data_IF_570847343625
#
_entry.id   IF_570847343625
#
_cell.length_a   1.000
_cell.length_b   1.000
_cell.length_c   1.000
_cell.angle_alpha   90.00
_cell.angle_beta   90.00
_cell.angle_gamma   90.00
#
_symmetry.space_group_name_H-M   'P 1'
#
loop_
_entity.id
_entity.type
_entity.pdbx_description
1 polymer ?
#
# COMPACT_ATOMS: atom_id res chain seq x y z
N UNK A 1 -5.26 19.27 -37.41
CA UNK A 1 -5.67 19.44 -36.07
C UNK A 1 -6.18 18.40 -35.25
N UNK A 2 -5.57 17.77 -33.86
CA UNK A 2 -5.75 16.52 -33.32
C UNK A 2 -6.69 17.08 -32.46
N UNK A 3 -6.37 18.06 -31.36
CA UNK A 3 -7.33 18.46 -30.16
C UNK A 3 -6.32 20.28 -29.86
N UNK A 4 -7.71 20.75 -29.11
CA UNK A 4 -7.18 21.94 -28.64
C UNK A 4 -6.73 21.51 -26.95
N UNK A 5 -5.01 21.74 -26.53
CA UNK A 5 -4.47 21.04 -25.34
C UNK A 5 -4.03 22.14 -24.71
N UNK A 6 -3.26 22.25 -23.48
CA UNK A 6 -2.97 23.17 -22.86
C UNK A 6 -1.66 22.37 -22.67
N UNK A 7 -0.53 22.92 -22.75
CA UNK A 7 0.58 22.22 -22.82
C UNK A 7 1.71 22.81 -21.27
N UNK A 8 1.77 22.34 -20.73
CA UNK A 8 3.12 22.92 -19.48
C UNK A 8 4.60 22.01 -19.91
N UNK A 9 5.31 22.80 -19.94
CA UNK A 9 6.89 22.49 -20.17
C UNK A 9 7.75 22.37 -18.54
N UNK A 10 8.44 21.76 -18.36
CA UNK A 10 9.08 21.76 -16.57
C UNK A 10 10.58 21.50 -17.34
N UNK A 11 11.32 22.32 -17.61
CA UNK A 11 12.69 22.26 -17.52
C UNK A 11 13.82 21.87 -16.73
N UNK A 12 14.51 20.80 -16.95
CA UNK A 12 15.41 20.43 -15.89
C UNK A 12 16.19 21.56 -14.85
N UNK A 13 16.78 21.05 -14.18
CA UNK A 13 16.27 20.17 -13.31
C UNK A 13 15.10 20.18 -12.39
N UNK A 14 14.16 20.89 -12.94
CA UNK A 14 13.11 21.57 -12.12
C UNK A 14 11.24 20.78 -12.73
N UNK A 15 11.82 19.65 -13.04
CA UNK A 15 10.31 18.68 -13.08
C UNK A 15 10.62 17.08 -12.56
N UNK A 16 9.18 16.35 -12.05
CA UNK A 16 9.69 15.01 -11.66
C UNK A 16 10.77 14.32 -11.60
N UNK A 17 10.75 14.05 -13.02
CA UNK A 17 11.97 13.03 -13.23
C UNK A 17 13.50 13.49 -13.16
N UNK A 18 13.73 15.28 -13.29
CA UNK A 18 14.54 15.78 -13.06
C UNK A 18 15.22 15.99 -14.74
N UNK A 19 14.28 15.55 -15.58
CA UNK A 19 14.62 15.76 -16.71
C UNK A 19 13.99 16.89 -17.39
N UNK A 20 14.12 17.15 -19.02
CA UNK A 20 13.17 17.95 -19.52
C UNK A 20 11.91 17.31 -19.65
N UNK A 21 11.12 18.05 -19.19
CA UNK A 21 9.27 17.28 -19.19
C UNK A 21 8.52 18.45 -19.73
N UNK A 22 7.47 17.80 -20.44
CA UNK A 22 6.47 18.33 -21.12
C UNK A 22 4.96 17.45 -20.81
N UNK A 23 3.91 18.33 -20.58
CA UNK A 23 2.69 17.26 -20.28
C UNK A 23 1.52 18.08 -20.55
N UNK A 24 0.99 17.37 -21.83
CA UNK A 24 -0.20 17.35 -22.50
C UNK A 24 -1.17 17.32 -22.17
N UNK A 25 -2.18 18.28 -21.64
CA UNK A 25 -3.24 18.01 -21.19
C UNK A 25 -4.84 18.47 -22.34
N UNK A 26 -4.86 17.04 -22.86
CA UNK A 26 -5.90 17.08 -23.72
C UNK A 26 -7.46 16.83 -23.40
N UNK A 27 -8.56 16.82 -24.37
CA UNK A 27 -9.64 16.95 -23.81
C UNK A 27 -9.70 15.42 -23.12
N UNK A 28 -10.45 15.02 -21.85
CA UNK A 28 -10.30 13.26 -21.77
C UNK A 28 -11.17 12.33 -22.17
N UNK A 29 -11.71 12.97 -23.91
CA UNK A 29 -12.18 11.53 -24.43
C UNK A 29 -10.68 10.47 -24.83
N UNK A 30 -11.08 8.96 -24.76
CA UNK A 30 -10.27 8.53 -25.07
C UNK A 30 -9.82 8.38 -26.78
N UNK A 31 -10.52 8.80 -27.56
CA UNK A 31 -9.94 9.07 -29.16
C UNK A 31 -8.31 10.13 -29.27
N UNK A 32 -9.40 11.00 -28.83
CA UNK A 32 -7.60 12.57 -28.68
C UNK A 32 -7.15 12.05 -27.78
N UNK A 33 -7.05 11.52 -26.73
CA UNK A 33 -5.56 10.61 -25.50
C UNK A 33 -4.55 10.35 -26.53
N UNK A 34 -5.60 9.14 -27.06
CA UNK A 34 -4.74 7.77 -28.20
C UNK A 34 -4.04 8.56 -29.27
N UNK A 35 -4.60 9.62 -29.88
CA UNK A 35 -4.10 10.50 -31.40
C UNK A 35 -2.83 10.96 -30.71
N UNK A 36 -2.80 11.80 -29.58
CA UNK A 36 -2.04 12.29 -28.79
C UNK A 36 -0.51 11.45 -28.78
N UNK A 37 -1.09 10.53 -28.07
CA UNK A 37 -0.13 9.54 -27.82
C UNK A 37 0.63 9.37 -28.83
N UNK A 38 -0.11 8.41 -30.12
CA UNK A 38 0.59 8.21 -31.00
C UNK A 38 1.24 9.19 -32.28
N UNK A 39 0.92 10.47 -31.73
CA UNK A 39 1.58 11.56 -32.14
C UNK A 39 3.30 11.73 -31.41
N UNK A 40 3.17 11.53 -30.24
CA UNK A 40 4.77 11.93 -29.35
C UNK A 40 5.09 10.88 -30.34
N UNK A 41 4.69 9.42 -29.62
CA UNK A 41 5.40 8.41 -30.43
C UNK A 41 5.97 8.15 -31.69
N UNK A 42 5.46 8.40 -33.14
CA UNK A 42 5.53 9.00 -34.33
C UNK A 42 6.93 10.14 -33.97
N UNK A 43 7.22 10.97 -33.42
CA UNK A 43 8.03 11.90 -33.16
C UNK A 43 9.34 11.34 -32.30
N UNK A 44 9.15 10.14 -32.32
CA UNK A 44 9.93 9.36 -31.39
C UNK A 44 10.33 9.55 -29.78
N UNK A 45 9.35 9.27 -29.77
CA UNK A 45 9.16 8.87 -27.93
C UNK A 45 8.86 7.30 -28.07
N UNK A 46 9.71 6.70 -27.09
CA UNK A 46 9.18 5.06 -26.16
C UNK A 46 8.16 5.78 -25.32
N UNK A 47 7.31 4.59 -25.43
CA UNK A 47 6.03 4.26 -24.24
C UNK A 47 6.77 3.60 -23.13
N UNK A 48 6.58 4.70 -21.97
CA UNK A 48 6.92 4.42 -21.02
C UNK A 48 6.88 3.08 -20.09
N UNK A 49 7.64 2.18 -18.93
CA UNK A 49 7.50 1.20 -18.63
C UNK A 49 6.96 1.31 -17.50
N UNK A 50 5.67 0.42 -16.35
CA UNK A 50 5.54 0.47 -15.11
C UNK A 50 6.33 1.12 -14.53
N UNK A 51 5.84 2.61 -13.83
CA UNK A 51 6.67 3.43 -12.47
C UNK A 51 8.10 3.58 -13.53
N UNK A 52 8.16 3.63 -14.68
CA UNK A 52 9.66 4.79 -15.16
C UNK A 52 9.61 5.38 -15.07
N UNK A 53 8.60 6.53 -14.82
CA UNK A 53 8.73 8.28 -14.30
C UNK A 53 9.41 7.99 -12.73
N UNK A 54 8.25 7.49 -11.88
CA UNK A 54 8.99 7.59 -10.58
C UNK A 54 10.33 6.77 -10.34
N UNK A 55 11.01 5.83 -11.07
CA UNK A 55 12.34 5.41 -11.42
C UNK A 55 13.28 6.55 -11.54
N UNK A 56 13.25 7.02 -12.50
CA UNK A 56 13.62 8.09 -12.99
C UNK A 56 14.22 9.16 -12.17
N UNK A 57 13.07 9.99 -11.28
CA UNK A 57 13.34 10.29 -9.94
C UNK A 57 13.94 10.25 -9.27
N UNK A 58 13.75 8.71 -8.97
CA UNK A 58 14.92 7.84 -7.90
C UNK A 58 16.32 7.87 -8.55
N UNK A 59 16.31 7.38 -10.06
CA UNK A 59 17.61 7.75 -10.26
C UNK A 59 18.73 8.93 -10.15
N UNK A 60 17.70 10.11 -10.70
CA UNK A 60 18.49 11.24 -10.58
C UNK A 60 18.64 12.12 -9.55
N UNK A 61 18.06 11.21 -8.11
CA UNK A 61 18.23 11.81 -6.99
C UNK A 61 17.47 12.65 -6.60
N UNK A 62 16.57 12.74 -6.87
CA UNK A 62 14.94 13.81 -6.72
C UNK A 62 14.23 13.24 -5.14
N UNK A 63 14.12 11.69 -5.04
CA UNK A 63 13.63 11.25 -4.14
C UNK A 63 14.50 9.98 -4.01
N UNK A 64 14.41 9.06 -2.45
CA UNK A 64 14.99 8.12 -2.31
C UNK A 64 14.09 6.86 -2.60
N UNK A 65 14.32 5.48 -2.34
CA UNK A 65 13.50 4.47 -2.90
C UNK A 65 12.39 4.20 -1.83
N UNK A 66 12.50 4.76 -0.14
CA UNK A 66 11.35 4.70 0.23
C UNK A 66 10.23 6.02 0.06
N UNK A 67 10.93 6.91 -0.19
CA UNK A 67 9.97 7.83 -1.13
C UNK A 67 8.98 7.51 -2.73
N UNK A 68 10.05 6.63 -3.37
CA UNK A 68 9.08 6.17 -4.32
C UNK A 68 8.41 5.13 -4.34
N UNK A 69 8.00 4.66 -3.43
CA UNK A 69 7.48 3.37 -3.12
C UNK A 69 6.14 4.04 -2.45
N UNK A 70 5.70 5.47 -1.62
CA UNK A 70 5.35 6.07 -0.83
C UNK A 70 4.11 6.77 -2.07
N UNK A 71 5.25 7.13 -3.26
CA UNK A 71 4.30 7.72 -4.50
C UNK A 71 3.27 6.77 -4.79
N UNK A 72 3.56 5.46 -4.90
CA UNK A 72 2.41 4.47 -5.19
C UNK A 72 1.17 4.20 -3.95
N UNK A 73 1.96 4.37 -2.80
CA UNK A 73 0.92 4.00 -1.86
C UNK A 73 -0.14 5.66 -1.47
N UNK A 74 0.57 6.65 -1.54
CA UNK A 74 -0.45 7.91 -1.91
C UNK A 74 -1.60 7.53 -2.93
N UNK A 75 -1.51 6.84 -4.37
CA UNK A 75 -2.19 7.01 -5.22
C UNK A 75 -3.14 5.42 -4.71
N UNK A 76 -3.05 4.74 -4.30
CA UNK A 76 -3.62 3.64 -3.90
C UNK A 76 -4.64 3.75 -2.50
N UNK A 77 -3.87 4.60 -1.58
CA UNK A 77 -4.25 5.28 -0.14
C UNK A 77 -6.16 4.99 -0.50
N UNK A 78 -6.91 4.31 0.50
CA UNK A 78 -8.16 4.20 0.44
C UNK A 78 -9.17 4.33 1.66
N UNK A 79 -8.38 5.04 2.61
CA UNK A 79 -8.42 5.95 3.74
C UNK A 79 -7.65 6.78 4.00
N UNK A 80 -8.36 8.19 5.36
CA UNK A 80 -7.71 9.03 5.02
C UNK A 80 -5.96 8.99 6.24
N UNK A 81 -5.97 8.00 7.01
CA UNK A 81 -5.41 7.29 7.59
C UNK A 81 -3.91 7.23 7.02
N UNK A 82 -4.51 6.01 5.81
CA UNK A 82 -3.25 5.74 4.85
C UNK A 82 -2.80 6.71 4.08
N UNK A 83 -3.73 7.52 3.55
CA UNK A 83 -2.90 8.52 2.96
C UNK A 83 -2.01 9.53 3.92
N UNK A 84 -2.04 9.72 5.06
CA UNK A 84 -1.87 10.60 5.85
C UNK A 84 -0.39 10.06 6.09
N UNK A 85 -0.04 8.08 6.27
CA UNK A 85 1.07 7.67 6.37
C UNK A 85 2.37 7.81 4.80
N UNK A 86 1.27 7.86 4.04
CA UNK A 86 1.69 7.97 2.82
C UNK A 86 2.57 9.33 2.67
N UNK A 87 1.90 10.12 2.66
CA UNK A 87 2.35 11.46 2.45
C UNK A 87 3.40 11.53 3.66
N UNK A 88 3.37 11.34 4.88
CA UNK A 88 4.08 11.68 5.47
C UNK A 88 5.49 11.14 4.99
N UNK A 89 5.42 9.41 4.45
CA UNK A 89 7.01 8.97 4.08
C UNK A 89 6.94 10.05 2.87
N UNK A 90 6.50 9.89 1.98
CA UNK A 90 6.59 10.84 0.82
C UNK A 90 7.18 12.20 0.98
N UNK A 91 7.04 13.03 2.17
CA UNK A 91 8.04 14.00 2.86
C UNK A 91 9.34 13.81 3.18
N UNK A 92 9.48 12.43 3.32
CA UNK A 92 11.12 11.74 3.34
C UNK A 92 10.99 12.03 4.77
N UNK A 93 10.29 11.38 5.71
CA UNK A 93 10.57 11.13 7.28
C UNK A 93 11.57 9.83 7.60
N UNK A 94 10.83 9.09 7.18
CA UNK A 94 12.03 7.88 7.12
C UNK A 94 12.96 7.82 6.71
N UNK A 95 13.47 8.49 5.61
CA UNK A 95 14.33 8.73 4.70
C UNK A 95 15.85 9.27 6.03
N UNK A 96 15.11 10.41 5.92
CA UNK A 96 15.86 11.31 7.20
C UNK A 96 16.22 10.74 8.19
N UNK A 97 15.35 9.92 8.82
CA UNK A 97 15.68 8.94 10.07
C UNK A 97 16.91 7.78 9.77
N UNK A 98 16.62 6.97 8.77
CA UNK A 98 17.62 6.34 8.40
C UNK A 98 18.93 7.04 7.94
N UNK A 99 18.71 8.18 7.33
CA UNK A 99 19.87 8.83 7.15
C UNK A 99 20.96 8.90 8.47
N UNK A 100 20.12 9.99 9.15
CA UNK A 100 20.59 9.76 10.69
C UNK A 100 21.69 8.85 11.39
N UNK A 101 20.58 7.83 11.53
CA UNK A 101 21.90 6.21 12.07
C UNK A 101 22.49 6.11 10.97
N UNK A 102 22.45 6.03 9.69
CA UNK A 102 23.89 5.87 8.72
C UNK A 102 25.01 6.75 9.07
N UNK A 103 24.24 8.03 9.15
CA UNK A 103 25.86 9.16 9.70
C UNK A 103 26.66 8.62 11.18
N UNK A 104 25.66 8.33 11.95
CA UNK A 104 26.11 7.66 13.36
C UNK A 104 27.06 6.59 12.73
N UNK A 105 26.69 5.41 12.39
CA UNK A 105 27.41 4.25 12.50
C UNK A 105 28.63 4.35 11.48
N UNK A 106 28.27 5.31 10.24
CA UNK A 106 29.71 5.70 9.59
C UNK A 106 30.76 6.15 10.49
N UNK A 107 30.77 7.16 11.43
CA UNK A 107 31.07 7.74 12.08
C UNK A 107 32.03 6.82 13.20
N UNK A 108 31.46 5.89 13.69
CA UNK A 108 31.52 4.82 14.72
C UNK A 108 32.95 4.31 13.66
N UNK A 109 32.36 3.49 12.38
CA UNK A 109 33.18 2.84 11.63
C UNK A 109 33.99 3.47 10.91
N UNK A 110 34.24 4.65 10.98
CA UNK A 110 35.71 5.73 10.64
C UNK A 110 36.29 5.56 11.89
N UNK A 111 35.76 5.64 12.93
CA UNK A 111 37.06 5.79 14.14
C UNK A 111 37.55 4.76 14.38
N UNK A 112 37.09 3.06 14.29
CA UNK A 112 37.29 1.98 14.19
C UNK A 112 38.29 1.36 13.33
N UNK A 113 37.51 2.04 12.07
CA UNK A 113 39.49 1.79 10.55
C UNK A 113 40.50 2.67 11.18
N UNK A 114 40.24 3.98 11.58
CA UNK A 114 41.03 4.43 12.03
C UNK A 114 41.98 4.48 13.01
N UNK A 115 41.70 3.50 14.15
CA UNK A 115 42.53 3.51 15.62
C UNK A 115 43.18 1.58 15.00
N UNK A 116 42.70 0.98 13.75
CA UNK A 116 43.19 -0.03 13.68
C UNK A 116 44.41 0.11 12.41
N UNK A 117 44.14 0.88 11.35
CA UNK A 117 45.10 1.49 10.32
C UNK A 117 46.66 2.03 10.94
N UNK A 118 46.02 3.07 11.67
CA UNK A 118 47.47 4.10 12.65
C UNK A 118 47.18 3.50 14.29
N UNK A 119 47.86 2.95 14.53
CA UNK A 119 47.85 2.20 15.90
C UNK A 119 49.06 3.47 16.68
N UNK A 120 50.02 3.64 16.09
CA UNK A 120 51.30 4.56 16.28
C UNK A 120 50.74 5.66 16.41
N UNK A 121 49.61 6.55 16.03
CA UNK A 121 49.02 7.74 15.81
C UNK A 121 48.34 8.47 17.24
N UNK A 122 48.44 7.46 18.53
CA UNK A 122 48.03 7.72 19.91
C UNK A 122 46.26 8.27 20.11
N UNK A 123 45.72 7.64 18.75
CA UNK A 123 44.41 8.47 18.73
C UNK A 123 43.36 7.84 20.33
N UNK A 124 43.21 8.68 20.49
CA UNK A 124 42.34 8.94 22.37
C UNK A 124 41.28 7.78 21.89
N UNK A 125 41.29 6.86 22.59
CA UNK A 125 40.07 5.95 22.88
C UNK A 125 38.84 6.73 23.40
N UNK A 126 38.05 6.67 22.60
CA UNK A 126 36.39 7.49 22.30
C UNK A 126 36.06 5.83 22.28
N UNK A 127 34.70 5.97 23.29
CA UNK A 127 33.82 4.32 23.47
C UNK A 127 32.93 5.10 22.75
N UNK A 128 32.56 4.27 21.56
CA UNK A 128 31.77 4.16 20.50
C UNK A 128 30.28 3.63 21.04
N UNK A 129 30.22 3.13 22.44
CA UNK A 129 28.80 2.24 22.94
C UNK A 129 28.18 2.89 22.61
N UNK A 130 27.97 4.16 23.65
CA UNK A 130 26.51 4.88 23.15
C UNK A 130 25.82 5.19 22.02
N UNK A 131 26.78 5.52 21.01
CA UNK A 131 26.53 6.09 19.76
C UNK A 131 25.82 4.53 18.72
N UNK A 132 26.17 3.45 19.22
CA UNK A 132 25.65 2.12 18.89
C UNK A 132 24.60 2.22 19.56
N UNK A 133 24.73 2.38 20.61
CA UNK A 133 23.06 1.68 21.16
C UNK A 133 22.46 3.20 21.60
N UNK A 134 22.48 4.12 21.00
CA UNK A 134 21.48 5.23 20.07
C UNK A 134 21.27 4.70 19.17
N UNK A 135 21.86 4.20 18.02
CA UNK A 135 21.72 3.86 16.63
C UNK A 135 20.43 2.48 16.86
N UNK A 136 20.49 1.51 17.63
CA UNK A 136 20.40 0.66 17.66
C UNK A 136 18.69 0.76 18.35
N UNK A 137 18.74 1.85 19.66
CA UNK A 137 17.48 2.02 19.77
C UNK A 137 16.38 2.09 18.75
N UNK A 138 16.99 3.12 17.90
CA UNK A 138 16.44 3.98 16.78
C UNK A 138 16.13 3.00 16.32
N UNK A 139 17.16 2.24 15.64
CA UNK A 139 16.12 1.21 14.75
C UNK A 139 14.72 0.53 15.51
N UNK A 140 15.16 -0.18 16.73
CA UNK A 140 14.10 -0.88 17.39
C UNK A 140 12.88 0.13 17.54
N UNK A 141 12.66 1.40 17.26
CA UNK A 141 11.69 2.52 17.50
C UNK A 141 11.27 1.88 16.41
N UNK A 142 11.78 1.79 15.54
CA UNK A 142 11.31 1.88 13.99
C UNK A 142 10.12 0.43 13.15
N UNK A 143 11.10 -0.44 13.90
CA UNK A 143 10.96 -1.78 14.26
C UNK A 143 9.39 -2.17 15.00
N UNK A 144 9.30 -1.65 15.91
CA UNK A 144 8.10 -1.59 17.11
C UNK A 144 7.00 -1.31 15.94
N UNK A 145 6.89 -0.61 15.30
CA UNK A 145 5.61 0.43 14.74
C UNK A 145 5.49 -0.16 13.59
N UNK A 146 5.79 -1.16 12.95
CA UNK A 146 6.87 -1.99 11.68
C UNK A 146 5.47 -2.22 11.10
N UNK A 147 5.13 -3.38 12.16
CA UNK A 147 3.54 -4.13 11.96
C UNK A 147 2.26 -3.47 11.21
N UNK A 148 2.10 -2.19 12.54
CA UNK A 148 1.00 -1.38 12.37
C UNK A 148 1.06 -1.06 11.30
N UNK A 149 2.17 0.10 10.72
CA UNK A 149 2.43 0.65 9.53
C UNK A 149 1.63 -0.22 8.50
N UNK A 150 2.31 -1.23 8.05
CA UNK A 150 1.56 -2.48 7.29
C UNK A 150 0.64 -2.76 7.28
N UNK A 151 -0.63 -2.64 8.04
CA UNK A 151 -2.14 -3.09 8.34
C UNK A 151 -2.35 -1.62 7.78
N UNK A 152 -2.17 -0.20 8.11
CA UNK A 152 -2.66 1.27 7.80
C UNK A 152 -2.57 0.93 6.39
N UNK A 153 -1.18 -0.13 5.60
CA UNK A 153 -1.10 0.88 3.48
C UNK A 153 -1.36 -0.34 3.13
N UNK A 154 -1.69 -1.83 3.80
CA UNK A 154 -2.08 -2.75 2.85
C UNK A 154 -3.48 -3.06 3.13
N UNK A 155 -3.91 -2.74 4.38
CA UNK A 155 -5.19 -3.18 4.70
C UNK A 155 -5.58 -4.62 5.34
N UNK A 156 -6.57 -5.47 5.63
CA UNK A 156 -6.60 -6.55 6.25
C UNK A 156 -7.80 -7.08 5.59
N UNK A 157 -7.97 -8.68 5.64
CA UNK A 157 -9.33 -9.16 4.30
C UNK A 157 -9.78 -9.96 5.74
N UNK A 158 -11.26 -9.34 5.73
CA UNK A 158 -11.98 -10.18 6.73
C UNK A 158 -12.99 -10.93 6.09
N UNK A 159 -13.39 -12.20 5.80
CA UNK A 159 -14.05 -12.79 5.78
C UNK A 159 -15.36 -13.57 6.63
N UNK A 160 -16.63 -13.18 6.22
CA UNK A 160 -17.70 -13.24 6.88
C UNK A 160 -18.58 -14.71 7.17
N UNK A 161 -18.67 -15.18 8.05
CA UNK A 161 -18.83 -16.36 7.76
C UNK A 161 -20.11 -17.11 9.22
N UNK A 162 -20.70 -17.79 8.50
CA UNK A 162 -22.08 -18.08 9.78
C UNK A 162 -22.96 -18.87 8.52
N UNK A 163 -23.99 -19.40 9.21
CA UNK A 163 -25.42 -20.04 8.66
C UNK A 163 -25.79 -19.64 7.20
N UNK A 164 -26.89 -19.72 6.49
CA UNK A 164 -27.93 -19.28 5.86
C UNK A 164 -28.53 -18.49 6.41
N UNK A 165 -28.89 -16.84 5.81
CA UNK A 165 -29.66 -16.06 6.98
C UNK A 165 -29.26 -15.31 8.24
N UNK A 166 -28.19 -15.78 8.76
CA UNK A 166 -27.64 -15.39 9.57
C UNK A 166 -27.65 -13.90 9.84
N UNK A 167 -27.72 -13.45 8.83
CA UNK A 167 -27.41 -11.51 8.65
C UNK A 167 -26.34 -11.30 8.20
N UNK A 168 -25.32 -12.00 7.89
CA UNK A 168 -24.13 -11.69 6.90
C UNK A 168 -24.23 -10.53 6.07
N UNK A 169 -25.47 -10.57 5.08
CA UNK A 169 -25.24 -9.74 4.35
C UNK A 169 -25.58 -8.09 4.43
N UNK A 170 -26.74 -8.63 5.51
CA UNK A 170 -27.29 -7.28 6.66
C UNK A 170 -26.05 -6.30 7.16
N UNK A 171 -25.14 -7.35 8.20
CA UNK A 171 -24.16 -6.65 8.39
C UNK A 171 -23.28 -6.19 7.90
N UNK A 172 -23.11 -6.39 6.57
CA UNK A 172 -21.73 -6.17 5.39
C UNK A 172 -22.17 -4.95 5.16
N UNK A 173 -23.54 -4.98 4.58
CA UNK A 173 -24.30 -3.45 3.92
C UNK A 173 -23.97 -2.65 5.39
N UNK A 174 -24.36 -2.76 6.91
CA UNK A 174 -24.44 -2.02 7.73
C UNK A 174 -22.97 -1.75 7.73
N UNK A 175 -22.40 -1.95 7.81
CA UNK A 175 -21.07 -1.71 8.08
C UNK A 175 -20.22 -0.81 6.57
N UNK A 176 -20.63 -1.23 5.22
CA UNK A 176 -20.60 -0.38 4.03
C UNK A 176 -20.74 0.94 4.45
N UNK A 177 -22.25 1.33 5.39
CA UNK A 177 -23.04 1.96 4.86
C UNK A 177 -22.37 3.31 5.92
N UNK A 178 -21.72 3.09 6.78
CA UNK A 178 -21.00 3.71 7.80
C UNK A 178 -19.56 4.47 7.49
N UNK A 179 -19.38 3.39 6.96
CA UNK A 179 -17.23 3.29 7.05
C UNK A 179 -17.38 2.86 5.59
N UNK A 180 -17.55 3.27 4.81
CA UNK A 180 -17.36 2.83 3.14
C UNK A 180 -16.10 3.80 2.73
N UNK A 181 -14.82 2.93 2.66
CA UNK A 181 -13.29 3.48 2.04
C UNK A 181 -13.85 4.32 1.22
N UNK A 182 -13.14 5.43 0.62
CA UNK A 182 -13.40 6.31 -1.07
C UNK A 182 -12.47 5.59 -1.84
N UNK A 183 -13.22 4.57 -2.58
CA UNK A 183 -12.77 3.81 -3.80
C UNK A 183 -12.56 4.38 -5.21
N UNK A 184 -11.85 5.14 -5.37
CA UNK A 184 -12.15 5.74 -6.64
C UNK A 184 -12.94 4.87 -7.58
N UNK A 185 -14.52 5.22 -8.51
CA UNK A 185 -14.82 4.44 -9.54
C UNK A 185 -14.10 4.16 -10.66
N UNK A 186 -12.87 3.82 -10.69
CA UNK A 186 -12.16 3.33 -12.01
C UNK A 186 -12.68 2.12 -12.61
N UNK A 187 -13.25 2.33 -13.66
CA UNK A 187 -13.69 0.97 -14.52
C UNK A 187 -12.64 -0.01 -14.87
N UNK A 188 -12.42 -0.91 -14.34
CA UNK A 188 -11.04 -1.35 -14.93
C UNK A 188 -10.50 -2.72 -14.05
N UNK A 189 -10.54 -2.24 -12.71
CA UNK A 189 -9.84 -3.31 -11.58
C UNK A 189 -10.29 -3.70 -11.13
N UNK A 190 -10.90 -5.12 -11.83
CA UNK A 190 -11.39 -6.57 -12.05
C UNK A 190 -12.76 -6.44 -11.00
N UNK A 191 -14.16 -6.85 -11.90
CA UNK A 191 -14.54 -7.78 -12.53
C UNK A 191 -14.11 -9.14 -11.32
N UNK A 192 -14.44 -9.50 -10.77
CA UNK A 192 -15.20 -10.72 -10.06
C UNK A 192 -15.46 -10.73 -8.41
N UNK A 193 -16.77 -10.64 -8.41
CA UNK A 193 -17.25 -10.96 -7.08
C UNK A 193 -17.33 -9.89 -5.92
N UNK A 194 -18.08 -9.37 -5.20
CA UNK A 194 -18.76 -9.20 -4.00
C UNK A 194 -17.19 -8.74 -3.10
N UNK A 195 -16.39 -8.56 -3.33
CA UNK A 195 -15.08 -7.73 -1.99
C UNK A 195 -15.74 -6.47 -1.92
N UNK A 196 -16.43 -5.91 -0.85
CA UNK A 196 -16.32 -4.36 -0.59
C UNK A 196 -15.06 -3.93 0.20
N UNK A 197 -14.68 -2.30 0.67
CA UNK A 197 -13.82 -2.08 1.28
C UNK A 197 -14.58 -1.19 2.03
N UNK A 198 -14.50 -1.82 3.58
CA UNK A 198 -14.60 -0.40 4.75
C UNK A 198 -13.32 -0.31 5.25
N UNK A 199 -13.45 1.28 5.86
CA UNK A 199 -12.23 1.58 6.83
C UNK A 199 -13.08 1.65 8.01
N UNK A 200 -12.63 0.92 8.85
CA UNK A 200 -12.55 0.54 10.09
C UNK A 200 -11.12 1.02 10.91
N UNK A 201 -11.68 1.95 11.91
CA UNK A 201 -10.78 2.42 12.43
C UNK A 201 -9.55 2.92 11.89
N UNK A 202 -9.75 3.62 10.55
CA UNK A 202 -8.36 3.96 9.76
C UNK A 202 -7.52 3.16 9.01
N UNK A 203 -8.42 1.63 9.02
CA UNK A 203 -7.46 0.35 8.35
C UNK A 203 -8.52 0.57 7.19
N UNK A 204 -7.98 -0.08 5.46
CA UNK A 204 -9.31 -0.22 4.67
C UNK A 204 -9.10 -1.99 4.66
N UNK A 205 -10.41 -2.30 5.23
CA UNK A 205 -10.49 -3.82 5.51
C UNK A 205 -11.11 -4.23 4.09
N UNK A 206 -10.95 -5.00 3.30
CA UNK A 206 -11.43 -6.18 2.59
C UNK A 206 -12.68 -6.74 2.97
N UNK A 207 -14.10 -6.63 3.25
CA UNK A 207 -15.06 -7.65 3.34
C UNK A 207 -15.36 -8.26 2.43
N UNK A 208 -15.73 -10.35 2.78
CA UNK A 208 -15.50 -10.91 2.10
C UNK A 208 -17.29 -11.84 2.53
N UNK A 209 -17.84 -11.55 1.76
CA UNK A 209 -19.25 -12.25 2.00
C UNK A 209 -19.65 -13.53 1.81
N UNK A 210 -19.12 -14.72 2.17
CA UNK A 210 -18.93 -15.99 2.05
C UNK A 210 -20.86 -16.60 2.30
N UNK A 211 -20.96 -17.60 1.30
CA UNK A 211 -21.93 -18.45 1.16
C UNK A 211 -22.13 -18.71 2.07
N UNK A 212 -23.40 -19.27 3.21
CA UNK A 212 -23.35 -19.61 4.14
C UNK A 212 -22.79 -21.28 4.02
N UNK A 213 -21.93 -21.77 4.21
CA UNK A 213 -21.04 -23.15 4.87
C UNK A 213 -22.28 -24.09 4.68
N UNK A 214 -22.86 -24.75 4.13
CA UNK A 214 -23.78 -26.30 4.47
C UNK A 214 -23.75 -27.11 2.93
N UNK A 215 -23.12 -28.40 3.55
CA UNK A 215 -22.71 -29.30 2.35
C UNK A 215 -24.04 -29.11 1.31
N UNK A 216 -23.98 -29.36 -0.01
CA UNK A 216 -24.74 -29.18 -0.90
C UNK A 216 -24.89 -29.81 -1.81
N UNK A 217 -25.58 -30.32 -2.90
CA UNK A 217 -25.80 -31.21 -4.17
C UNK A 217 -26.06 -30.53 -4.99
N UNK A 218 -26.30 -29.14 -5.15
CA UNK A 218 -26.20 -28.08 -5.96
C UNK A 218 -25.37 -27.73 -6.57
N UNK A 219 -25.19 -27.70 -8.19
CA UNK A 219 -23.52 -27.30 -8.37
C UNK A 219 -23.17 -25.37 -7.94
N UNK A 220 -24.15 -24.95 -8.27
CA UNK A 220 -24.38 -23.40 -7.91
C UNK A 220 -23.82 -23.40 -6.17
N UNK A 221 -24.37 -23.78 -5.52
CA UNK A 221 -24.18 -24.01 -3.95
C UNK A 221 -22.41 -24.61 -3.17
N UNK A 222 -22.29 -25.63 -4.37
CA UNK A 222 -20.87 -25.80 -4.44
C UNK A 222 -20.03 -24.92 -4.42
N UNK A 223 -19.95 -24.51 -5.98
CA UNK A 223 -19.31 -23.05 -6.27
C UNK A 223 -18.84 -22.19 -5.12
N UNK A 224 -20.73 -22.01 -4.32
CA UNK A 224 -20.43 -20.82 -3.36
C UNK A 224 -19.09 -21.66 -2.04
N UNK A 225 -19.47 -22.74 -1.76
CA UNK A 225 -18.92 -23.79 -0.69
C UNK A 225 -17.37 -23.10 -0.80
N UNK A 226 -17.21 -23.75 -1.97
CA UNK A 226 -15.88 -23.56 -2.19
C UNK A 226 -15.09 -22.09 -2.08
N UNK A 227 -15.87 -21.23 -2.44
CA UNK A 227 -14.96 -20.02 -2.58
C UNK A 227 -15.46 -19.30 -0.98
N UNK A 228 -16.10 -19.78 -0.15
CA UNK A 228 -16.35 -19.42 0.88
C UNK A 228 -15.01 -20.17 1.46
N UNK A 229 -14.40 -21.37 1.44
CA UNK A 229 -13.64 -21.88 1.68
C UNK A 229 -11.76 -21.24 1.37
N UNK A 230 -11.48 -20.52 0.36
CA UNK A 230 -11.48 -19.72 -0.19
C UNK A 230 -10.80 -18.56 0.53
N UNK A 231 -11.90 -17.93 0.32
CA UNK A 231 -12.50 -16.89 1.34
C UNK A 231 -11.66 -17.01 2.65
N UNK A 232 -11.92 -17.97 3.36
CA UNK A 232 -11.47 -18.38 4.88
C UNK A 232 -10.16 -18.61 4.60
N UNK A 233 -9.56 -19.21 4.31
CA UNK A 233 -8.14 -19.77 4.06
C UNK A 233 -7.14 -17.72 3.58
N UNK A 234 -7.89 -16.98 2.66
CA UNK A 234 -6.92 -15.91 2.96
C UNK A 234 -7.17 -14.71 3.09
N UNK A 235 -8.47 -14.49 4.21
CA UNK A 235 -8.07 -13.74 5.48
C UNK A 235 -7.70 -14.03 6.74
N UNK A 236 -7.48 -12.29 6.37
CA UNK A 236 -6.78 -12.18 8.00
C UNK A 236 -7.08 -12.07 9.34
N UNK A 237 -8.61 -11.77 9.29
CA UNK A 237 -9.87 -12.14 10.63
C UNK A 237 -10.92 -13.18 9.78
N UNK A 238 -11.46 -13.40 10.59
CA UNK A 238 -13.10 -14.21 10.56
C UNK A 238 -13.89 -13.63 11.31
N UNK A 239 -15.17 -13.27 10.67
CA UNK A 239 -16.18 -13.03 11.68
C UNK A 239 -16.94 -13.66 11.57
N UNK A 240 -17.85 -14.56 12.66
CA UNK A 240 -18.58 -15.53 12.45
C UNK A 240 -20.02 -14.56 13.27
N UNK A 241 -20.88 -14.32 12.21
CA UNK A 241 -21.90 -13.98 12.77
C UNK A 241 -23.12 -15.12 12.90
N UNK A 242 -23.53 -15.05 13.92
CA UNK A 242 -24.96 -15.51 14.70
C UNK A 242 -26.20 -15.11 15.17
N UNK A 243 -27.51 -16.03 14.21
CA UNK A 243 -28.46 -15.63 14.77
C UNK A 243 -28.91 -15.46 16.11
N UNK A 244 -28.89 -13.93 16.71
CA UNK A 244 -29.25 -14.58 18.68
C UNK A 244 -31.02 -15.08 18.68
N UNK A 245 -31.47 -15.09 17.52
CA UNK A 245 -33.37 -15.66 17.92
C UNK A 245 -33.02 -17.12 17.80
N UNK A 246 -31.85 -17.64 17.43
CA UNK A 246 -31.91 -19.54 17.42
C UNK A 246 -30.68 -19.60 18.47
N UNK A 247 -30.86 -21.24 18.75
CA UNK A 247 -29.81 -21.69 19.39
C UNK A 247 -28.80 -21.87 18.86
N UNK A 248 -27.36 -21.60 19.63
CA UNK A 248 -26.04 -22.02 19.09
C UNK A 248 -25.91 -23.64 18.99
N UNK A 249 -26.12 -23.77 17.71
CA UNK A 249 -25.34 -25.18 17.30
C UNK A 249 -24.42 -25.37 17.60
N UNK A 250 -23.62 -27.13 17.79
CA UNK A 250 -22.78 -27.43 18.03
C UNK A 250 -21.70 -26.95 16.41
N UNK A 251 -22.66 -27.38 15.53
CA UNK A 251 -21.93 -26.67 13.96
C UNK A 251 -21.33 -25.22 13.23
N UNK A 252 -22.27 -24.54 14.06
CA UNK A 252 -21.64 -23.05 13.75
C UNK A 252 -20.88 -22.86 14.69
N UNK A 253 -20.44 -23.49 15.57
CA UNK A 253 -18.58 -23.41 16.61
C UNK A 253 -17.97 -23.95 15.81
N UNK A 254 -18.32 -24.91 14.37
CA UNK A 254 -17.19 -25.69 13.63
C UNK A 254 -16.43 -24.72 12.89
N UNK A 255 -17.71 -24.00 12.40
CA UNK A 255 -17.48 -22.92 11.14
C UNK A 255 -16.11 -22.24 10.84
N UNK A 256 -15.57 -21.66 12.58
CA UNK A 256 -14.54 -20.86 12.95
C UNK A 256 -13.05 -21.94 13.02
N UNK A 257 -11.91 -21.90 12.50
CA UNK A 257 -10.80 -22.98 13.07
C UNK A 257 -10.17 -21.72 13.92
#
# INVERSE_FOLDING_TARGET
VVDEALLTYMRAPHSFTCEDVIELSCHGGAMPVQRTLALALAGGARLAEPGEFTLRAFLNGRIDLSQAEATLDVIRAQTSTSLALAQAQLGGWLAQTIRTIRADLLNSLAYLTATLDFPEDEIEVADITPDLERSLAAVQQLLATADQGQIYRQGARAALVGRPNAGKSSLLNALLRHERAIVTPIAGTTRDTLEETANIGGIPVVLIDTAGITASDDPVEQIGVARSHAALAAADLVLLVLDSTQPVSPEAAAIAP
#
